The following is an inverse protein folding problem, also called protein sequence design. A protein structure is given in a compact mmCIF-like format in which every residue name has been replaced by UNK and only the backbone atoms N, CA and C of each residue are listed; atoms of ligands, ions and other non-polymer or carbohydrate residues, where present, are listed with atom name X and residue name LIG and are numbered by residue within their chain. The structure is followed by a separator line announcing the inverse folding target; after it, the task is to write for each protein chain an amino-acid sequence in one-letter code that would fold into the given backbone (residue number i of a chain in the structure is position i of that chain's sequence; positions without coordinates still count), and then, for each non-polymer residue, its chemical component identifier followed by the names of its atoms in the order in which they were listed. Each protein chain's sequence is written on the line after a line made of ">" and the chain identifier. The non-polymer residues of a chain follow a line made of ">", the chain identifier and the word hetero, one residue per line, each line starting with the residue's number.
data_IF_837922690765
#
_entry.id   IF_837922690765
#
_cell.length_a   1.000
_cell.length_b   1.000
_cell.length_c   1.000
_cell.angle_alpha   90.00
_cell.angle_beta   90.00
_cell.angle_gamma   90.00
#
_symmetry.space_group_name_H-M   'P 1'
#
loop_
_entity.id
_entity.type
_entity.pdbx_description
1 polymer ?
#
# COMPACT_ATOMS: atom_id res chain seq x y z
N UNK A 1 18.13 -33.67 -11.52
CA UNK A 1 17.86 -32.22 -12.33
C UNK A 1 16.53 -32.28 -11.57
N UNK A 2 15.93 -31.07 -10.44
CA UNK A 2 14.54 -30.78 -10.33
C UNK A 2 14.78 -29.53 -10.63
N UNK A 3 13.87 -29.43 -11.64
CA UNK A 3 13.06 -27.93 -11.47
C UNK A 3 13.00 -26.90 -10.73
N UNK A 4 13.57 -25.56 -10.16
CA UNK A 4 13.73 -24.52 -9.09
C UNK A 4 12.58 -23.50 -9.86
N UNK A 5 11.34 -23.42 -9.88
CA UNK A 5 10.79 -23.08 -10.59
C UNK A 5 9.10 -22.57 -10.54
N UNK A 6 8.18 -23.01 -9.51
CA UNK A 6 6.77 -22.39 -8.99
C UNK A 6 6.86 -21.66 -7.77
N UNK A 7 7.12 -20.69 -7.70
CA UNK A 7 6.65 -19.48 -7.10
C UNK A 7 5.27 -19.54 -7.10
N UNK A 8 4.18 -19.83 -6.45
CA UNK A 8 3.05 -19.63 -6.05
C UNK A 8 2.90 -18.20 -6.51
N UNK A 9 3.13 -17.71 -7.08
CA UNK A 9 1.94 -16.29 -6.86
C UNK A 9 0.56 -16.58 -7.23
N UNK A 10 -0.01 -17.17 -6.06
CA UNK A 10 -1.69 -17.04 -6.28
C UNK A 10 -2.36 -15.68 -6.62
N UNK A 11 -2.43 -14.92 -7.55
CA UNK A 11 -2.98 -13.56 -7.70
C UNK A 11 -4.12 -13.44 -6.75
N UNK A 12 -3.77 -12.54 -5.56
CA UNK A 12 -4.81 -12.66 -4.93
C UNK A 12 -6.06 -11.90 -5.67
N UNK A 13 -6.98 -12.17 -5.76
CA UNK A 13 -8.05 -11.79 -6.62
C UNK A 13 -8.41 -10.26 -6.19
N UNK A 14 -7.69 -9.33 -6.84
CA UNK A 14 -7.41 -7.77 -6.43
C UNK A 14 -9.28 -7.00 -5.95
N UNK A 15 -10.15 -7.91 -6.59
CA UNK A 15 -11.30 -7.35 -6.58
C UNK A 15 -12.43 -8.34 -5.72
N UNK A 16 -12.47 -8.75 -4.20
CA UNK A 16 -13.65 -9.17 -3.88
C UNK A 16 -15.07 -9.42 -5.32
N UNK A 17 -15.58 -10.40 -5.49
CA UNK A 17 -16.52 -10.82 -6.21
C UNK A 17 -17.51 -9.10 -6.33
N UNK A 18 -17.85 -8.71 -7.85
CA UNK A 18 -18.88 -7.26 -7.87
C UNK A 18 -19.56 -7.69 -7.32
N UNK A 19 -20.35 -8.63 -6.47
CA UNK A 19 -21.83 -9.22 -6.17
C UNK A 19 -21.96 -8.58 -4.79
N UNK A 20 -20.85 -7.83 -4.34
CA UNK A 20 -21.09 -7.40 -2.44
C UNK A 20 -20.66 -5.98 -2.95
N UNK A 21 -21.99 -5.10 -2.49
CA UNK A 21 -22.52 -3.81 -2.67
C UNK A 21 -21.87 -2.99 -3.93
N UNK A 22 -22.84 -2.92 -5.11
CA UNK A 22 -22.95 -1.55 -5.48
C UNK A 22 -24.75 -1.55 -5.81
N UNK A 23 -25.24 -1.45 -4.74
CA UNK A 23 -26.84 -1.21 -4.44
C UNK A 23 -27.14 0.33 -5.41
N UNK A 24 -27.45 0.41 -6.47
CA UNK A 24 -28.18 1.16 -7.22
C UNK A 24 -29.38 1.32 -7.06
N UNK A 25 -30.14 2.75 -6.30
CA UNK A 25 -30.87 3.29 -6.47
C UNK A 25 -32.47 2.85 -6.51
N UNK A 26 -32.86 2.18 -5.92
CA UNK A 26 -34.96 2.40 -5.60
C UNK A 26 -35.00 3.96 -5.54
N UNK A 27 -36.20 4.42 -6.45
CA UNK A 27 -36.29 5.62 -6.62
C UNK A 27 -37.93 5.49 -6.32
N UNK A 28 -38.56 5.62 -4.84
CA UNK A 28 -39.75 5.73 -4.71
C UNK A 28 -40.81 5.08 -3.08
N UNK A 29 -40.03 5.64 -2.49
CA UNK A 29 -40.76 5.27 -1.05
C UNK A 29 -40.97 6.05 0.38
N UNK A 30 -41.69 6.55 1.17
CA UNK A 30 -41.68 7.76 2.09
C UNK A 30 -40.39 7.22 2.86
N UNK A 31 -40.38 9.02 3.49
CA UNK A 31 -38.70 9.14 4.52
C UNK A 31 -38.87 8.36 5.45
N UNK A 32 -38.59 6.90 5.27
CA UNK A 32 -38.17 6.35 6.66
C UNK A 32 -37.06 5.30 6.78
N UNK A 33 -36.88 4.86 4.92
CA UNK A 33 -35.52 4.29 4.74
C UNK A 33 -34.04 4.70 4.52
N UNK A 34 -34.12 6.32 4.08
CA UNK A 34 -32.83 6.77 3.81
C UNK A 34 -32.38 7.28 5.13
N UNK A 35 -32.96 7.41 6.57
CA UNK A 35 -32.43 7.56 7.82
C UNK A 35 -31.96 6.39 8.25
N UNK A 36 -32.21 5.33 8.05
CA UNK A 36 -32.03 3.69 8.48
C UNK A 36 -30.76 3.22 7.30
N UNK A 37 -30.48 3.64 6.49
CA UNK A 37 -29.16 3.16 5.22
C UNK A 37 -28.51 4.31 6.00
N UNK A 38 -28.41 5.74 6.13
CA UNK A 38 -27.57 6.23 6.81
C UNK A 38 -26.82 5.73 7.55
N UNK A 39 -27.88 5.02 9.12
CA UNK A 39 -26.86 4.57 9.98
C UNK A 39 -26.36 2.97 9.95
N UNK A 40 -26.46 2.58 8.89
CA UNK A 40 -26.46 1.25 8.32
C UNK A 40 -24.96 1.40 7.32
N UNK A 41 -25.01 2.28 6.76
CA UNK A 41 -23.75 2.12 5.48
C UNK A 41 -22.81 3.70 5.62
N UNK A 42 -21.66 3.49 4.95
CA UNK A 42 -20.40 4.06 5.40
C UNK A 42 -20.45 4.32 3.92
N UNK A 43 -20.43 5.71 3.43
CA UNK A 43 -20.60 6.73 1.96
C UNK A 43 -18.80 6.86 2.01
N UNK A 44 -18.52 5.94 1.21
CA UNK A 44 -16.95 6.17 0.13
C UNK A 44 -16.92 7.44 -0.59
N UNK A 45 -17.87 7.55 -1.48
CA UNK A 45 -17.57 8.69 -2.54
C UNK A 45 -19.67 9.23 -2.69
N UNK A 46 -19.76 10.05 -3.39
CA UNK A 46 -21.11 9.93 -3.79
C UNK A 46 -21.51 8.88 -5.37
N UNK A 47 -22.12 7.92 -4.27
CA UNK A 47 -23.14 7.27 -5.35
C UNK A 47 -22.18 5.90 -4.84
N UNK A 48 -21.39 5.39 -4.17
CA UNK A 48 -20.94 4.61 -3.89
C UNK A 48 -20.72 4.49 -2.18
N UNK A 49 -21.32 3.43 -1.94
CA UNK A 49 -21.68 2.72 -0.05
C UNK A 49 -21.41 1.56 0.19
N UNK A 50 -20.90 1.43 1.25
CA UNK A 50 -20.73 -0.12 2.06
C UNK A 50 -21.39 -0.55 3.17
N UNK A 51 -21.94 -1.51 3.68
CA UNK A 51 -22.25 -1.66 4.72
C UNK A 51 -21.59 -1.55 6.05
N UNK A 52 -21.88 -0.68 7.48
CA UNK A 52 -21.58 -0.51 8.34
C UNK A 52 -20.46 -1.49 8.99
N UNK A 53 -21.47 -2.91 9.19
CA UNK A 53 -20.86 -3.89 9.47
C UNK A 53 -19.91 -4.43 8.65
N UNK A 54 -19.87 -4.58 7.31
CA UNK A 54 -18.52 -5.04 6.60
C UNK A 54 -17.49 -4.19 6.89
N UNK A 55 -17.50 -2.67 6.72
CA UNK A 55 -16.71 -1.81 6.72
C UNK A 55 -15.74 -2.08 8.14
N UNK A 56 -16.32 -2.36 8.80
CA UNK A 56 -16.06 -2.25 10.08
C UNK A 56 -14.64 -3.83 10.38
N UNK A 57 -15.46 -4.70 10.11
CA UNK A 57 -14.55 -6.05 9.68
C UNK A 57 -13.56 -5.83 9.10
N UNK A 58 -13.29 -4.76 8.12
CA UNK A 58 -12.38 -4.68 7.42
C UNK A 58 -10.98 -4.32 7.93
N UNK A 59 -9.89 -4.56 7.99
CA UNK A 59 -8.63 -4.04 8.05
C UNK A 59 -8.47 -2.91 7.25
N UNK A 60 -7.85 -1.82 8.24
CA UNK A 60 -7.25 -0.88 7.34
C UNK A 60 -6.89 -0.06 6.34
N UNK A 61 -5.72 -1.59 5.31
CA UNK A 61 -5.05 -1.63 4.13
C UNK A 61 -6.57 -2.35 3.11
N UNK A 62 -7.14 -2.76 3.98
CA UNK A 62 -8.39 -3.70 2.93
C UNK A 62 -9.44 -2.29 2.54
N UNK A 63 -10.01 -1.78 3.46
CA UNK A 63 -10.71 -0.62 3.67
C UNK A 63 -10.25 0.57 2.82
N UNK A 64 -8.96 0.98 2.71
CA UNK A 64 -8.09 1.56 1.28
C UNK A 64 -8.47 1.14 0.42
N UNK A 65 -8.03 -0.19 0.40
CA UNK A 65 -8.11 -0.97 -0.98
C UNK A 65 -9.93 -0.54 -1.62
N UNK A 66 -10.86 -0.93 -0.59
CA UNK A 66 -11.92 -0.26 -0.80
C UNK A 66 -12.30 0.79 -1.42
N UNK A 67 -11.96 1.84 -0.87
CA UNK A 67 -11.89 3.14 -1.67
C UNK A 67 -11.27 3.50 -3.11
N UNK A 68 -9.74 3.19 -2.88
CA UNK A 68 -9.31 3.10 -4.33
C UNK A 68 -10.23 2.12 -5.22
N UNK A 69 -10.79 0.93 -5.12
CA UNK A 69 -11.79 0.38 -6.35
C UNK A 69 -13.02 1.13 -6.26
N UNK A 70 -13.54 1.87 -5.22
CA UNK A 70 -14.98 3.08 -5.51
C UNK A 70 -14.13 4.17 -6.23
N UNK A 71 -12.96 4.54 -5.96
CA UNK A 71 -12.61 5.49 -7.05
C UNK A 71 -12.35 5.33 -8.72
N UNK A 72 -11.49 4.33 -8.92
CA UNK A 72 -12.01 4.04 -10.44
C UNK A 72 -12.67 3.43 -11.05
N UNK A 73 -14.06 2.86 -10.29
CA UNK A 73 -14.97 2.73 -10.64
C UNK A 73 -15.72 3.04 -11.12
N UNK A 74 -15.62 4.58 -10.75
CA UNK A 74 -16.56 5.97 -10.51
C UNK A 74 -17.10 6.30 -12.12
N UNK A 75 -18.17 6.35 -12.80
CA UNK A 75 -18.48 7.11 -13.45
C UNK A 75 -17.94 8.35 -14.43
N UNK A 76 -16.82 8.79 -13.50
CA UNK A 76 -15.81 10.20 -13.72
C UNK A 76 -14.76 9.79 -13.10
N UNK A 77 -13.90 8.65 -13.39
CA UNK A 77 -12.28 8.86 -13.13
C UNK A 77 -11.49 9.43 -13.07
N UNK A 78 -11.16 10.09 -12.77
CA UNK A 78 -9.83 10.92 -12.88
C UNK A 78 -9.17 10.76 -14.16
N UNK A 79 -9.32 11.44 -15.06
CA UNK A 79 -8.96 11.26 -16.83
C UNK A 79 -7.09 11.77 -16.53
N UNK A 80 -6.11 10.51 -16.89
CA UNK A 80 -4.99 10.67 -16.93
C UNK A 80 -4.16 11.19 -15.58
N UNK A 81 -4.74 10.73 -14.72
CA UNK A 81 -4.34 10.59 -12.74
C UNK A 81 -3.84 9.30 -12.93
N UNK A 82 -2.52 8.61 -12.46
CA UNK A 82 -2.05 7.49 -12.22
C UNK A 82 -2.22 7.61 -10.36
N UNK A 83 -2.65 5.81 -9.96
CA UNK A 83 -2.95 5.86 -8.85
C UNK A 83 -1.18 5.67 -8.44
N UNK A 84 -1.49 6.54 -6.90
CA UNK A 84 0.13 6.43 -6.56
C UNK A 84 0.07 6.06 -4.66
N UNK A 85 1.38 6.41 -4.38
CA UNK A 85 1.61 6.24 -2.56
C UNK A 85 0.98 4.90 -2.52
N UNK A 86 0.11 5.58 -1.04
CA UNK A 86 -0.43 4.43 -0.49
C UNK A 86 -1.66 3.74 -0.97
N UNK A 87 -2.37 4.14 -1.99
CA UNK A 87 -3.19 3.43 -2.74
C UNK A 87 -2.48 3.18 -3.80
N UNK A 88 -1.32 2.97 -4.34
CA UNK A 88 -0.77 1.96 -5.23
C UNK A 88 -0.03 0.82 -4.44
N UNK A 89 0.59 1.05 -3.38
CA UNK A 89 1.21 0.07 -2.08
C UNK A 89 -0.27 -0.72 -1.90
N UNK A 90 -1.48 -0.23 -1.64
CA UNK A 90 -2.16 -1.56 -1.60
C UNK A 90 -2.99 -2.33 -2.57
N UNK A 91 -2.71 -2.09 -3.69
CA UNK A 91 -2.84 -2.50 -5.10
C UNK A 91 -1.62 -3.12 -5.13
N UNK A 92 -0.52 -3.08 -4.77
CA UNK A 92 0.90 -3.92 -5.21
C UNK A 92 0.75 -4.87 -3.86
N UNK A 93 0.38 -4.96 -3.09
CA UNK A 93 0.19 -5.78 -1.88
C UNK A 93 1.34 -4.99 -0.81
N UNK A 94 2.04 -3.83 -0.71
CA UNK A 94 2.84 -3.76 -0.49
C UNK A 94 2.63 -3.09 1.28
N UNK A 95 3.27 -3.73 2.27
CA UNK A 95 3.04 -3.08 3.63
C UNK A 95 3.37 -1.96 3.99
N UNK A 96 2.27 -1.45 4.80
CA UNK A 96 2.40 0.15 4.87
C UNK A 96 2.43 0.13 6.49
N UNK A 97 3.02 0.47 7.45
CA UNK A 97 3.11 0.78 8.69
C UNK A 97 2.45 2.06 9.19
N UNK A 98 2.06 1.64 9.40
CA UNK A 98 0.72 3.11 10.25
C UNK A 98 -0.88 3.70 9.34
N UNK A 99 -1.06 4.52 9.52
CA UNK A 99 -2.40 4.73 9.25
C UNK A 99 -2.80 4.74 7.40
N UNK A 100 -3.47 4.44 6.83
CA UNK A 100 -3.79 4.51 5.36
C UNK A 100 -4.91 6.00 5.51
N UNK A 101 -4.55 6.59 4.77
CA UNK A 101 -5.62 8.30 4.22
C UNK A 101 -6.83 7.96 3.81
N UNK A 102 -7.89 8.54 4.18
CA UNK A 102 -9.15 8.63 4.04
C UNK A 102 -9.40 8.89 2.78
N UNK A 103 -8.23 9.72 1.84
CA UNK A 103 -8.74 9.90 0.70
C UNK A 103 -7.68 8.95 -0.53
N UNK A 104 -7.96 8.55 -1.40
CA UNK A 104 -7.18 7.90 -2.54
C UNK A 104 -6.50 8.84 -3.14
N UNK A 105 -4.94 8.53 -3.65
CA UNK A 105 -3.91 9.05 -3.83
C UNK A 105 -3.75 8.99 -5.04
N UNK A 106 -3.30 10.08 -5.97
CA UNK A 106 -2.94 10.00 -7.35
C UNK A 106 -2.21 11.03 -7.59
N UNK A 107 -1.00 10.44 -8.65
CA UNK A 107 -0.36 11.58 -9.34
C UNK A 107 -0.89 11.84 -10.83
N UNK A 108 -0.14 12.91 -11.29
CA UNK A 108 -0.47 13.84 -12.48
C UNK A 108 0.49 13.93 -13.33
N UNK A 109 0.83 12.99 -14.00
CA UNK A 109 2.32 13.36 -14.91
C UNK A 109 1.86 14.92 -15.64
N UNK A 110 3.02 15.23 -16.44
CA UNK A 110 2.96 16.54 -16.59
C UNK A 110 2.27 17.68 -15.93
N UNK A 111 1.90 17.96 -14.68
CA UNK A 111 1.33 18.97 -14.04
C UNK A 111 2.03 19.60 -12.89
N UNK A 112 2.12 20.85 -12.72
CA UNK A 112 2.91 21.64 -11.50
C UNK A 112 1.81 21.65 -10.79
N UNK A 113 0.61 21.19 -10.75
CA UNK A 113 -0.21 21.89 -9.54
C UNK A 113 -0.70 20.07 -8.98
N UNK A 114 -1.26 20.27 -7.73
CA UNK A 114 -2.47 19.15 -7.38
C UNK A 114 -3.82 19.98 -7.30
N UNK A 115 -4.44 18.71 -6.96
CA UNK A 115 -5.87 18.70 -6.32
C UNK A 115 -6.36 18.24 -5.23
N UNK A 116 -6.78 18.43 -4.01
CA UNK A 116 -7.54 18.11 -3.31
C UNK A 116 -8.89 17.80 -3.08
N UNK A 117 -9.84 16.91 -2.52
CA UNK A 117 -11.29 16.59 -2.88
C UNK A 117 -11.55 15.86 -1.62
N UNK A 118 -12.62 15.40 -1.19
CA UNK A 118 -12.80 14.98 0.42
C UNK A 118 -12.75 13.44 0.00
N UNK A 119 -12.70 12.94 -1.29
CA UNK A 119 -12.12 11.48 -1.29
C UNK A 119 -11.21 11.08 -2.26
N UNK A 120 -10.48 12.36 -2.85
CA UNK A 120 -9.20 11.80 -3.73
C UNK A 120 -8.41 13.10 -3.40
N UNK A 121 -7.08 12.72 -3.59
CA UNK A 121 -5.68 13.50 -3.38
C UNK A 121 -5.11 13.66 -4.78
N UNK A 122 -5.07 14.60 -5.97
CA UNK A 122 -4.40 14.48 -6.88
C UNK A 122 -3.19 15.18 -6.52
N UNK A 123 -1.45 14.92 -6.97
CA UNK A 123 -0.32 15.46 -6.55
C UNK A 123 0.44 15.67 -7.59
N UNK A 124 1.32 16.75 -8.32
CA UNK A 124 2.23 16.65 -9.31
C UNK A 124 2.84 15.56 -9.32
N UNK A 125 3.05 14.65 -10.50
CA UNK A 125 3.89 13.35 -10.84
C UNK A 125 5.51 14.20 -10.43
N UNK A 126 6.55 13.18 -9.81
CA UNK A 126 7.75 13.08 -9.98
C UNK A 126 8.51 13.66 -11.86
N UNK A 127 9.35 13.72 -12.09
CA UNK A 127 10.09 13.68 -12.99
C UNK A 127 10.46 12.27 -13.79
N UNK A 128 10.10 11.80 -14.58
CA UNK A 128 10.49 10.29 -14.72
C UNK A 128 9.34 9.53 -14.12
N UNK A 129 8.12 9.83 -14.00
CA UNK A 129 7.62 8.79 -12.93
C UNK A 129 7.44 7.35 -14.12
N UNK A 130 7.46 6.68 -13.00
CA UNK A 130 7.10 5.08 -13.62
C UNK A 130 5.60 4.74 -14.00
N UNK A 131 5.46 4.16 -14.52
CA UNK A 131 3.84 4.06 -14.52
C UNK A 131 3.80 2.19 -15.25
N UNK A 132 2.94 1.51 -14.76
CA UNK A 132 2.44 0.56 -15.31
C UNK A 132 0.86 0.27 -14.99
N UNK A 133 0.19 -0.93 -15.65
CA UNK A 133 -1.48 -0.90 -16.16
C UNK A 133 -1.52 -2.32 -15.48
N UNK A 134 -2.22 -2.08 -13.96
CA UNK A 134 -2.78 -3.24 -13.25
C UNK A 134 -4.12 -3.00 -13.36
N UNK A 135 -5.29 -4.03 -14.18
CA UNK A 135 -6.09 -4.14 -14.15
C UNK A 135 -6.89 -3.27 -14.98
N UNK A 136 -6.04 -2.91 -16.52
CA UNK A 136 -6.75 -1.50 -17.04
C UNK A 136 -6.35 -0.29 -16.02
N UNK A 137 -5.76 0.21 -15.37
CA UNK A 137 -5.82 1.07 -14.54
C UNK A 137 -4.28 1.41 -14.31
N UNK A 138 -4.16 3.14 -14.81
CA UNK A 138 -2.59 3.96 -14.37
C UNK A 138 -2.03 3.68 -12.91
N UNK A 139 -0.88 3.07 -12.76
CA UNK A 139 -0.68 2.55 -11.28
C UNK A 139 0.91 3.07 -11.44
N UNK A 140 1.70 3.71 -10.32
CA UNK A 140 3.05 3.91 -9.95
C UNK A 140 3.77 2.40 -10.06
N UNK A 141 4.73 2.32 -10.88
CA UNK A 141 5.23 1.27 -10.64
C UNK A 141 5.72 0.28 -9.45
N UNK A 142 6.41 -0.53 -8.94
CA UNK A 142 6.18 -0.47 -7.39
C UNK A 142 7.22 -0.10 -7.09
N UNK A 143 8.63 -0.35 -8.06
CA UNK A 143 9.86 0.39 -7.16
C UNK A 143 9.67 1.99 -7.33
N UNK A 144 8.55 2.96 -8.35
CA UNK A 144 8.49 4.35 -8.03
C UNK A 144 7.43 4.20 -6.75
N UNK A 145 6.79 3.51 -6.11
CA UNK A 145 5.69 3.61 -5.07
C UNK A 145 6.73 3.45 -3.94
N UNK A 146 7.55 2.22 -3.72
CA UNK A 146 8.32 2.50 -2.75
C UNK A 146 9.10 3.53 -2.69
N UNK A 147 9.80 4.39 -3.04
CA UNK A 147 10.41 5.81 -3.33
C UNK A 147 9.24 6.68 -3.12
N UNK A 148 8.05 6.59 -3.33
CA UNK A 148 7.15 7.64 -2.99
C UNK A 148 6.77 7.54 -1.58
N UNK A 149 6.86 6.49 -1.05
CA UNK A 149 6.25 5.86 0.41
C UNK A 149 7.62 6.66 1.11
N UNK A 150 8.88 5.81 0.64
CA UNK A 150 9.80 6.55 1.52
C UNK A 150 10.29 7.92 1.81
N UNK A 151 10.14 8.52 0.35
CA UNK A 151 9.98 10.27 0.61
C UNK A 151 8.65 11.05 1.38
N UNK A 152 7.95 10.00 1.68
CA UNK A 152 6.54 10.99 2.59
C UNK A 152 6.08 10.13 3.93
N UNK A 153 6.49 9.05 4.00
CA UNK A 153 6.50 8.12 5.27
C UNK A 153 7.05 8.24 6.53
N UNK A 154 6.90 7.68 7.65
CA UNK A 154 8.01 7.35 8.95
C UNK A 154 9.03 6.72 8.35
N UNK A 155 10.51 6.40 8.48
CA UNK A 155 11.51 5.73 8.61
C UNK A 155 11.29 4.04 8.45
N UNK A 156 10.29 4.14 9.99
CA UNK A 156 9.97 2.36 10.27
C UNK A 156 8.83 2.20 9.10
N UNK A 157 7.74 2.88 8.57
CA UNK A 157 6.94 2.81 7.80
C UNK A 157 8.27 2.23 5.87
N UNK A 158 9.08 3.47 5.94
CA UNK A 158 9.70 3.12 5.08
C UNK A 158 10.29 1.60 4.70
N UNK A 159 11.23 1.70 6.28
CA UNK A 159 12.11 0.13 6.48
C UNK A 159 11.03 -0.94 5.79
N UNK A 160 9.62 -1.15 6.68
CA UNK A 160 8.92 -1.97 6.83
C UNK A 160 8.40 -2.41 5.00
N UNK A 161 8.55 -1.30 3.74
CA UNK A 161 8.07 -1.70 2.58
C UNK A 161 9.06 -1.71 1.79
N UNK A 162 10.05 -1.49 2.11
CA UNK A 162 11.62 -1.60 1.01
C UNK A 162 12.42 -3.22 1.61
N UNK A 163 12.51 -3.47 2.78
CA UNK A 163 12.75 -4.76 3.32
C UNK A 163 11.66 -6.14 2.90
N UNK A 164 11.12 -5.17 2.60
CA UNK A 164 9.45 -6.61 1.89
C UNK A 164 9.73 -6.73 0.77
N UNK A 165 10.30 -5.81 -0.26
CA UNK A 165 10.31 -5.61 -1.53
C UNK A 165 11.33 -6.46 -1.74
N UNK A 166 12.97 -5.86 -0.88
CA UNK A 166 14.14 -6.49 -1.41
C UNK A 166 14.04 -7.66 -1.23
N UNK A 167 13.73 -8.35 0.26
CA UNK A 167 13.61 -9.62 0.43
C UNK A 167 12.51 -10.48 -0.57
N UNK A 168 11.77 -9.99 -1.04
CA UNK A 168 10.50 -10.64 -1.57
C UNK A 168 11.05 -10.46 -3.81
N UNK A 169 12.09 -10.17 -3.47
CA UNK A 169 12.31 -9.90 -5.20
C UNK A 169 11.74 -8.82 -5.96
N UNK A 170 10.47 -7.83 -5.36
CA UNK A 170 9.81 -7.04 -5.95
C UNK A 170 10.43 -5.93 -6.46
N UNK A 171 11.57 -5.78 -6.26
CA UNK A 171 12.56 -4.19 -6.40
C UNK A 171 13.84 -4.31 -5.83
N UNK A 172 14.89 -4.60 -6.97
CA UNK A 172 16.19 -4.54 -6.68
C UNK A 172 16.70 -3.15 -6.41
N UNK A 173 17.80 -3.33 -5.63
CA UNK A 173 18.81 -2.18 -5.07
C UNK A 173 18.92 -1.37 -6.39
N UNK A 174 19.48 -1.55 -7.46
CA UNK A 174 19.79 -1.24 -8.45
C UNK A 174 18.57 -0.34 -9.20
N UNK A 175 17.18 -1.20 -9.28
CA UNK A 175 16.11 -0.17 -9.56
C UNK A 175 15.65 1.07 -8.78
N UNK A 176 15.89 0.94 -7.64
CA UNK A 176 15.58 1.99 -6.36
C UNK A 176 16.45 3.16 -6.52
N UNK A 177 17.90 2.68 -6.49
CA UNK A 177 18.81 3.64 -6.37
C UNK A 177 18.89 4.51 -7.97
N UNK A 178 18.56 4.09 -9.01
CA UNK A 178 18.64 4.89 -10.52
C UNK A 178 16.99 5.56 -10.58
N UNK A 179 15.78 5.12 -9.76
CA UNK A 179 14.85 6.10 -9.24
C UNK A 179 14.93 7.41 -8.83
N UNK A 180 15.92 6.98 -7.36
CA UNK A 180 16.37 8.13 -6.37
C UNK A 180 16.82 9.00 -6.87
N UNK A 181 18.39 8.44 -7.66
CA UNK A 181 19.13 9.69 -8.67
C UNK A 181 18.26 10.12 -9.86
N UNK A 182 17.48 9.54 -10.39
CA UNK A 182 16.45 10.08 -11.69
C UNK A 182 15.65 11.22 -10.82
N UNK A 183 15.00 11.56 -9.57
CA UNK A 183 14.66 12.67 -8.68
C UNK A 183 15.22 13.37 -7.83
N UNK A 184 16.59 13.17 -8.13
CA UNK A 184 17.18 14.22 -6.79
C UNK A 184 17.22 15.31 -6.35
N UNK A 185 16.63 15.55 -6.78
CA UNK A 185 15.84 17.26 -6.55
C UNK A 185 14.60 17.21 -6.31
N UNK A 186 13.96 16.17 -6.23
CA UNK A 186 12.29 15.65 -5.17
C UNK A 186 12.82 15.94 -3.73
N UNK A 187 11.50 16.96 -3.20
CA UNK A 187 11.36 16.54 -1.86
C UNK A 187 11.16 15.57 -0.91
N UNK A 188 12.09 15.18 0.35
CA UNK A 188 11.65 14.01 0.29
C UNK A 188 12.56 12.85 0.10
N UNK A 189 13.62 13.10 -0.89
CA UNK A 189 14.57 12.20 -1.91
C UNK A 189 15.44 11.55 -0.95
N UNK A 190 16.15 12.51 0.19
CA UNK A 190 17.22 12.18 0.60
C UNK A 190 16.77 11.61 2.34
N UNK A 191 15.57 11.61 2.50
CA UNK A 191 14.48 10.54 3.20
C UNK A 191 14.37 8.86 2.68
N UNK A 192 14.03 8.79 1.36
CA UNK A 192 14.17 8.00 0.79
C UNK A 192 15.72 6.93 0.42
N UNK A 193 16.78 7.92 0.23
CA UNK A 193 18.27 7.48 0.24
C UNK A 193 18.51 6.87 1.45
N UNK A 194 17.92 7.56 2.46
CA UNK A 194 18.64 6.85 4.00
C UNK A 194 18.20 5.67 4.46
N UNK A 195 16.58 5.67 4.23
CA UNK A 195 15.71 4.89 4.48
C UNK A 195 16.05 3.40 3.87
N UNK A 196 16.56 3.85 2.77
CA UNK A 196 16.97 2.49 1.54
C UNK A 196 18.64 1.88 2.18
N UNK A 197 19.08 3.14 2.71
CA UNK A 197 20.56 2.16 3.16
C UNK A 197 20.58 1.56 4.24
N UNK A 198 19.73 2.19 5.15
CA UNK A 198 18.99 1.02 6.51
C UNK A 198 18.45 -0.36 6.39
N UNK A 199 17.33 -0.43 5.11
CA UNK A 199 16.76 -1.29 4.76
C UNK A 199 17.96 -2.51 4.03
N UNK A 200 18.92 -2.33 3.42
CA UNK A 200 20.46 -2.55 2.76
C UNK A 200 21.16 -3.18 4.10
N UNK A 201 21.26 -2.59 4.98
CA UNK A 201 22.20 -2.85 6.67
C UNK A 201 21.59 -4.09 6.96
N UNK A 202 20.24 -3.46 7.34
CA UNK A 202 19.38 -4.56 8.21
C UNK A 202 19.39 -5.88 7.72
N UNK A 203 19.06 -5.97 6.27
CA UNK A 203 18.95 -7.61 5.23
C UNK A 203 20.63 -8.30 5.34
N UNK A 204 21.95 -7.54 5.69
CA UNK A 204 23.32 -7.75 5.77
C UNK A 204 23.61 -8.60 7.12
N UNK A 205 22.85 -7.87 8.21
CA UNK A 205 22.87 -7.75 9.38
C UNK A 205 21.91 -9.56 9.69
N UNK A 206 21.30 -10.33 8.73
CA UNK A 206 20.07 -11.13 8.99
C UNK A 206 20.55 -12.28 8.97
N UNK A 207 22.05 -12.73 8.59
CA UNK A 207 22.92 -14.02 8.56
C UNK A 207 23.80 -14.74 9.80
N UNK A 208 23.59 -13.85 11.00
CA UNK A 208 24.13 -14.33 12.17
C UNK A 208 23.40 -15.76 12.50
N UNK A 209 23.67 -16.80 12.46
CA UNK A 209 22.58 -17.98 13.30
C UNK A 209 22.72 -17.34 14.83
N UNK A 210 21.53 -17.01 15.47
CA UNK A 210 21.42 -17.13 16.63
C UNK A 210 22.06 -18.12 17.53
N UNK A 211 23.36 -17.90 18.14
CA UNK A 211 23.61 -18.88 18.89
C UNK A 211 22.66 -18.83 19.92
N UNK A 212 22.19 -20.22 20.60
CA UNK A 212 21.25 -20.32 21.56
C UNK A 212 22.01 -20.67 22.34
N UNK A 213 22.48 -19.65 23.23
CA UNK A 213 23.63 -19.75 24.82
C UNK A 213 22.12 -20.27 25.67
N UNK A 214 21.92 -21.84 25.54
CA UNK A 214 21.50 -22.19 26.61
C UNK A 214 21.20 -22.20 27.94
N UNK A 215 21.01 -21.25 28.65
CA UNK A 215 21.20 -20.95 30.15
C UNK A 215 21.92 -22.52 30.84
N UNK A 216 23.15 -22.79 30.90
CA UNK A 216 23.91 -23.87 31.82
C UNK A 216 22.96 -23.92 33.17
N UNK A 217 22.69 -25.14 33.35
CA UNK A 217 21.95 -25.48 34.38
C UNK A 217 23.47 -25.88 35.17
N UNK A 218 23.45 -25.32 36.70
CA UNK A 218 24.56 -25.92 37.76
C UNK A 218 23.89 -26.63 38.69
N UNK A 219 24.50 -28.40 38.10
CA UNK A 219 25.06 -29.20 38.25
C UNK A 219 25.39 -29.14 40.57
N UNK A 220 24.23 -29.39 41.08
CA UNK A 220 23.73 -29.56 42.47
C UNK A 220 24.62 -30.54 42.91
N UNK A 221 25.93 -29.87 42.99
CA UNK A 221 26.77 -30.51 44.06
C UNK A 221 26.07 -31.13 46.00
N UNK A 222 25.39 -31.99 46.48
CA UNK A 222 25.17 -32.86 47.54
C UNK A 222 26.34 -33.09 48.34
N UNK A 223 26.69 -32.29 49.52
CA UNK A 223 27.16 -33.02 50.43
C UNK A 223 26.18 -33.47 51.68
N UNK A 224 26.67 -34.86 51.67
CA UNK A 224 26.11 -35.76 53.19
C UNK A 224 27.53 -35.58 53.84
N UNK A 225 27.23 -36.12 55.59
CA UNK A 225 26.56 -36.18 55.89
C UNK A 225 26.82 -35.01 57.60
#
# INVERSE_FOLDING_TARGET
>A
MGDPGRMCTSPIPLFPSADAAVSSRDRGAPASPSQRLASEAVALRPGAFVRADEWSALRPEQQHLVRVVAALTSNNPPTRAVLARESAAVVHGIPVVGPYPAQTQFCLPGSTSGRRSRVSRTTAAPAGVEVVRMNGHPVTSLAQTLVDLACTRSLRSSLASLSWALRGGGASEESLFGLIEGQRHRPGIMRALRALAHALDGDSAGEEPLRDDGPGCPSGERAEP
#
